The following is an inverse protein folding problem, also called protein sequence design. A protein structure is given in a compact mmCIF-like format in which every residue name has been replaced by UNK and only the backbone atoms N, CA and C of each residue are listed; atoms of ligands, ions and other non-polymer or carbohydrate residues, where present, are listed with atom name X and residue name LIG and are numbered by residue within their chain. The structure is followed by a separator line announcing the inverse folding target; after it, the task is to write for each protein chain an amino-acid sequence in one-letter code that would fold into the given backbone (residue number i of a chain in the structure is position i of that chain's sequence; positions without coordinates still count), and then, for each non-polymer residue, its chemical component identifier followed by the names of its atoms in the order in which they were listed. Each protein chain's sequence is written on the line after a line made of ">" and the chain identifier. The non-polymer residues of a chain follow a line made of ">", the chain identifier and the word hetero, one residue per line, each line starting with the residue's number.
data_IF_251688757297
#
_entry.id   IF_251688757297
#
_cell.length_a   1.000
_cell.length_b   1.000
_cell.length_c   1.000
_cell.angle_alpha   90.00
_cell.angle_beta   90.00
_cell.angle_gamma   90.00
#
_symmetry.space_group_name_H-M   'P 1'
#
loop_
_entity.id
_entity.type
_entity.pdbx_description
1 polymer ?
#
# COMPACT_ATOMS: atom_id res chain seq x y z
N UNK A 1 6.35 12.15 24.95
CA UNK A 1 6.64 12.35 23.53
C UNK A 1 5.21 11.35 22.57
N UNK A 2 5.02 11.71 22.00
CA UNK A 2 4.04 10.90 20.91
C UNK A 2 4.83 9.59 20.74
N UNK A 3 4.73 8.89 21.40
CA UNK A 3 5.47 6.93 21.05
C UNK A 3 4.58 6.68 20.02
N UNK A 4 5.52 5.88 19.29
CA UNK A 4 4.95 4.89 17.83
C UNK A 4 4.34 5.83 16.54
N UNK A 5 5.52 6.00 15.19
CA UNK A 5 4.69 6.99 14.58
C UNK A 5 3.85 6.04 13.41
N UNK A 6 3.23 4.80 14.01
CA UNK A 6 1.91 4.10 13.88
C UNK A 6 1.10 4.99 14.40
N UNK A 7 1.20 4.64 15.78
CA UNK A 7 -0.03 5.42 16.39
C UNK A 7 -0.13 7.03 15.79
N UNK A 8 1.02 7.96 15.58
CA UNK A 8 0.63 9.47 14.71
C UNK A 8 0.48 9.11 12.76
N UNK A 9 0.41 8.02 12.23
CA UNK A 9 0.35 7.59 11.00
C UNK A 9 -1.69 7.37 11.19
N UNK A 10 -1.83 6.58 12.37
CA UNK A 10 -3.22 6.51 12.70
C UNK A 10 -4.28 7.59 12.86
N UNK A 11 -3.62 8.61 13.33
CA UNK A 11 -4.40 10.00 14.26
C UNK A 11 -4.60 10.66 12.92
N UNK A 12 -3.55 11.01 11.92
CA UNK A 12 -3.59 11.42 10.95
C UNK A 12 -4.67 11.42 9.87
N UNK A 13 -4.98 10.05 9.77
CA UNK A 13 -6.17 8.69 9.09
C UNK A 13 -7.04 9.12 9.51
N UNK A 14 -7.15 8.91 10.49
CA UNK A 14 -8.16 9.52 11.47
C UNK A 14 -9.34 10.81 11.09
N UNK A 15 -8.03 11.70 11.11
CA UNK A 15 -9.21 13.23 10.76
C UNK A 15 -8.68 13.28 9.88
N UNK A 16 -7.79 12.67 8.47
CA UNK A 16 -8.35 12.77 6.86
C UNK A 16 -10.10 12.04 6.85
N UNK A 17 -10.13 10.89 7.06
CA UNK A 17 -11.78 10.50 6.84
C UNK A 17 -12.65 11.44 7.66
N UNK A 18 -12.60 11.76 9.47
CA UNK A 18 -13.20 12.62 9.57
C UNK A 18 -13.52 13.88 9.14
N UNK A 19 -12.93 14.63 8.51
CA UNK A 19 -12.73 15.61 7.07
C UNK A 19 -13.37 15.15 6.30
N UNK A 20 -13.14 14.03 5.65
CA UNK A 20 -13.79 13.89 4.10
C UNK A 20 -15.26 13.53 4.42
N UNK A 21 -15.81 13.10 5.54
CA UNK A 21 -17.07 12.70 6.02
C UNK A 21 -17.92 13.99 5.79
N UNK A 22 -17.44 15.09 6.35
CA UNK A 22 -17.74 16.47 6.63
C UNK A 22 -17.81 17.52 5.56
N UNK A 23 -17.21 17.09 4.38
CA UNK A 23 -17.13 17.73 2.95
C UNK A 23 -18.64 17.19 1.94
N UNK A 24 -19.49 17.90 1.83
CA UNK A 24 -20.32 18.13 1.00
C UNK A 24 -19.93 17.31 -0.59
N UNK A 25 -20.83 16.12 -1.22
CA UNK A 25 -19.85 16.23 -2.54
C UNK A 25 -20.12 17.13 -3.37
N UNK A 26 -21.06 17.95 -3.87
CA UNK A 26 -20.99 18.99 -4.48
C UNK A 26 -20.03 20.29 -4.05
N UNK A 27 -18.54 20.52 -4.62
CA UNK A 27 -18.45 21.84 -4.49
C UNK A 27 -16.57 21.42 -3.99
N UNK A 28 -16.40 20.58 -3.29
CA UNK A 28 -15.04 20.13 -2.43
C UNK A 28 -14.52 18.92 -3.19
N UNK A 29 -14.58 19.21 -4.61
CA UNK A 29 -13.76 17.59 -5.34
C UNK A 29 -12.43 17.40 -4.94
N UNK A 30 -11.66 18.84 -5.40
CA UNK A 30 -10.28 18.78 -5.20
C UNK A 30 -10.00 18.91 -3.95
N UNK A 31 -10.57 19.00 -2.65
CA UNK A 31 -10.17 18.78 -1.68
C UNK A 31 -10.39 17.15 -0.84
N UNK A 32 -11.26 16.67 -1.42
CA UNK A 32 -11.36 15.15 -1.41
C UNK A 32 -10.54 14.56 -1.79
N UNK A 33 -10.32 14.65 -3.30
CA UNK A 33 -9.10 14.43 -4.38
C UNK A 33 -7.90 14.17 -3.10
N UNK A 34 -7.70 15.28 -2.57
CA UNK A 34 -6.32 14.96 -2.33
C UNK A 34 -6.43 14.59 -0.76
N UNK A 35 -7.39 14.40 0.31
CA UNK A 35 -7.95 13.66 0.93
C UNK A 35 -7.39 12.25 0.79
N UNK A 36 -8.38 11.80 -0.13
CA UNK A 36 -8.02 10.52 -0.82
C UNK A 36 -6.34 9.95 -1.11
N UNK A 37 -5.76 10.65 -1.88
CA UNK A 37 -4.66 10.58 -1.84
C UNK A 37 -3.45 10.37 -1.00
N UNK A 38 -4.05 10.99 0.07
CA UNK A 38 -3.11 11.37 1.42
C UNK A 38 -3.53 10.05 2.67
N UNK A 39 -5.02 9.74 2.17
CA UNK A 39 -5.29 8.47 3.07
C UNK A 39 -4.55 7.03 2.18
N UNK A 40 -4.68 6.93 0.88
CA UNK A 40 -3.70 5.78 0.35
C UNK A 40 -2.05 5.75 0.42
N UNK A 41 -1.92 6.77 0.83
CA UNK A 41 -0.38 7.11 1.24
C UNK A 41 0.31 6.61 2.39
N UNK A 42 -0.97 6.97 3.02
CA UNK A 42 -0.60 6.53 4.85
C UNK A 42 -0.64 5.20 5.12
N UNK A 43 -1.67 4.48 4.08
CA UNK A 43 -1.99 3.25 4.19
C UNK A 43 -1.04 2.10 3.81
N UNK A 44 -0.18 2.69 2.96
CA UNK A 44 1.24 2.21 2.67
C UNK A 44 2.28 2.49 3.43
N UNK A 45 2.15 3.08 4.55
CA UNK A 45 2.88 4.07 5.39
C UNK A 45 2.86 3.00 6.28
N UNK A 46 1.61 2.37 6.93
CA UNK A 46 1.45 1.57 7.83
C UNK A 46 2.16 0.16 7.36
N UNK A 47 3.35 -0.22 7.73
CA UNK A 47 4.52 -1.38 7.73
C UNK A 47 2.91 -3.00 7.65
N UNK A 48 2.70 -3.56 6.79
CA UNK A 48 1.91 -4.73 7.16
C UNK A 48 2.22 -5.59 8.06
N UNK A 49 1.16 -5.08 9.30
CA UNK A 49 1.12 -6.04 11.05
C UNK A 49 1.62 -7.26 9.96
N UNK A 50 2.80 -8.31 10.53
CA UNK A 50 3.37 -9.08 9.74
C UNK A 50 2.68 -10.32 8.76
N UNK A 51 2.21 -10.53 7.53
CA UNK A 51 2.69 -12.13 7.31
C UNK A 51 3.36 -12.02 5.91
N UNK A 52 4.88 -11.39 6.25
CA UNK A 52 5.58 -11.52 4.71
C UNK A 52 6.39 -13.28 5.20
N UNK A 53 5.58 -13.96 4.76
CA UNK A 53 5.82 -15.37 4.32
C UNK A 53 6.43 -15.56 2.98
N UNK A 54 7.68 -15.45 3.22
CA UNK A 54 8.50 -16.17 1.79
C UNK A 54 9.31 -14.64 1.33
N UNK A 55 10.89 -14.55 1.79
CA UNK A 55 11.97 -14.50 1.78
C UNK A 55 12.23 -15.71 0.33
N UNK A 56 12.54 -15.84 -0.52
CA UNK A 56 13.73 -16.08 -1.42
C UNK A 56 13.24 -15.50 -2.49
N UNK A 57 14.66 -15.04 -3.16
CA UNK A 57 14.63 -14.46 -4.42
C UNK A 57 15.18 -15.44 -5.29
N UNK A 58 15.15 -15.13 -7.13
CA UNK A 58 14.58 -16.41 -7.37
C UNK A 58 15.72 -16.40 -8.66
N UNK A 59 16.12 -17.92 -7.98
CA UNK A 59 17.34 -18.61 -9.13
C UNK A 59 16.84 -19.92 -9.73
N UNK A 60 17.36 -19.81 -10.62
CA UNK A 60 18.11 -20.88 -11.52
C UNK A 60 17.25 -21.99 -12.04
N UNK A 61 16.78 -22.52 -13.25
CA UNK A 61 17.15 -23.33 -14.23
C UNK A 61 15.77 -23.95 -14.14
N UNK A 62 14.97 -24.59 -15.11
CA UNK A 62 14.13 -25.39 -15.72
C UNK A 62 14.79 -25.88 -16.98
N UNK A 63 15.98 -26.36 -17.60
CA UNK A 63 16.58 -26.89 -18.31
C UNK A 63 15.27 -27.06 -19.73
N UNK A 64 15.71 -26.09 -21.04
CA UNK A 64 15.19 -26.92 -22.10
C UNK A 64 16.09 -27.54 -22.60
N UNK A 65 15.65 -29.19 -22.49
CA UNK A 65 16.05 -30.21 -23.36
C UNK A 65 15.41 -30.80 -24.18
N UNK A 66 14.70 -30.35 -25.36
CA UNK A 66 14.24 -31.17 -26.38
C UNK A 66 15.18 -31.58 -27.66
N UNK A 67 14.72 -33.30 -27.21
CA UNK A 67 15.31 -34.41 -28.42
C UNK A 67 15.21 -33.42 -29.87
N UNK A 68 16.31 -33.20 -30.31
CA UNK A 68 16.28 -33.28 -31.79
C UNK A 68 16.96 -34.17 -32.40
N UNK A 69 16.43 -35.16 -33.01
CA UNK A 69 16.39 -36.59 -33.73
C UNK A 69 17.40 -35.81 -34.89
N UNK A 70 18.09 -37.04 -35.07
CA UNK A 70 19.52 -37.03 -35.90
C UNK A 70 19.08 -37.90 -36.53
N UNK A 71 18.95 -38.10 -37.72
CA UNK A 71 18.55 -38.91 -39.00
C UNK A 71 17.58 -39.85 -39.04
#
# INVERSE_FOLDING_TARGET
>A
MPTNDADAIAEVAALCVAARAKLPASGFHRLRVLLDMLLIDLDRETPPSGESGGESRPGVRASSEAPSDRT
#
